data_IF_173390727034
#
_entry.id   IF_173390727034
#
_cell.length_a   1.000
_cell.length_b   1.000
_cell.length_c   1.000
_cell.angle_alpha   90.00
_cell.angle_beta   90.00
_cell.angle_gamma   90.00
#
_symmetry.space_group_name_H-M   'P 1'
#
loop_
_entity.id
_entity.type
_entity.pdbx_description
1 polymer ?
#
# COMPACT_ATOMS: atom_id res chain seq x y z
N UNK A 1 52.48 -59.87 41.72
CA UNK A 1 51.43 -58.86 42.14
C UNK A 1 50.75 -58.15 41.24
N UNK A 2 49.46 -58.32 40.71
CA UNK A 2 48.85 -58.09 39.49
C UNK A 2 48.16 -56.43 39.57
N UNK A 3 48.37 -55.82 38.72
CA UNK A 3 47.70 -54.89 38.70
C UNK A 3 46.45 -54.65 37.21
N UNK A 4 45.52 -54.86 37.28
CA UNK A 4 44.64 -54.95 36.03
C UNK A 4 44.34 -53.01 35.80
N UNK A 5 44.49 -52.48 34.94
CA UNK A 5 44.30 -51.20 34.18
C UNK A 5 43.08 -51.33 33.32
N UNK A 6 42.05 -51.05 34.10
CA UNK A 6 40.40 -51.18 33.10
C UNK A 6 40.64 -50.14 32.50
N UNK A 7 40.67 -50.12 31.18
CA UNK A 7 40.79 -48.80 30.01
C UNK A 7 39.01 -48.60 29.41
N UNK A 8 38.59 -47.43 30.59
CA UNK A 8 37.25 -47.02 29.85
C UNK A 8 36.73 -46.32 28.84
N UNK A 9 36.42 -47.03 27.42
CA UNK A 9 35.97 -46.29 26.33
C UNK A 9 34.94 -45.90 26.49
N UNK A 10 35.07 -44.11 26.36
CA UNK A 10 33.94 -43.05 26.51
C UNK A 10 33.37 -43.09 24.95
N UNK A 11 32.51 -43.62 24.64
CA UNK A 11 31.93 -43.74 23.15
C UNK A 11 31.19 -42.38 23.23
N UNK A 12 31.68 -41.64 22.27
CA UNK A 12 30.90 -40.47 22.12
C UNK A 12 30.14 -40.42 20.99
N UNK A 13 28.52 -40.27 21.37
CA UNK A 13 27.67 -40.48 20.52
C UNK A 13 27.19 -38.89 19.86
N UNK A 14 28.06 -37.93 19.07
CA UNK A 14 27.45 -36.87 18.24
C UNK A 14 25.86 -37.29 17.48
N UNK A 15 24.92 -36.96 18.72
CA UNK A 15 23.57 -36.27 17.93
C UNK A 15 23.74 -35.03 16.69
N UNK A 16 23.59 -35.75 15.94
CA UNK A 16 23.57 -34.49 14.97
C UNK A 16 22.20 -33.89 14.38
N UNK A 17 21.44 -32.82 15.65
CA UNK A 17 20.39 -32.81 15.85
C UNK A 17 20.17 -31.66 13.88
N UNK A 18 19.63 -31.91 12.71
CA UNK A 18 19.46 -31.70 11.77
C UNK A 18 17.78 -30.99 12.42
N UNK A 19 18.41 -29.31 12.14
CA UNK A 19 17.23 -28.45 12.57
C UNK A 19 16.53 -28.31 11.03
N UNK A 20 15.33 -28.91 10.80
CA UNK A 20 14.51 -28.52 9.44
C UNK A 20 14.49 -26.90 9.79
N UNK A 21 15.01 -26.30 8.98
CA UNK A 21 14.72 -24.63 8.82
C UNK A 21 12.98 -25.00 8.30
N UNK A 22 12.26 -24.84 9.28
CA UNK A 22 10.75 -24.50 9.55
C UNK A 22 10.93 -23.27 8.33
N UNK A 23 10.34 -23.03 6.86
CA UNK A 23 10.28 -21.50 6.64
C UNK A 23 9.01 -20.98 7.57
N UNK A 24 9.11 -19.72 8.00
CA UNK A 24 8.40 -19.17 9.33
C UNK A 24 7.62 -18.73 8.05
N UNK A 25 6.37 -19.19 7.93
CA UNK A 25 5.28 -18.25 7.18
C UNK A 25 5.03 -16.98 8.30
N UNK A 26 5.32 -15.99 7.66
CA UNK A 26 5.43 -14.66 8.00
C UNK A 26 3.57 -14.75 8.05
N UNK A 27 3.46 -14.54 9.04
CA UNK A 27 1.60 -14.89 9.88
C UNK A 27 1.69 -13.41 9.19
N UNK A 28 0.63 -12.70 8.35
CA UNK A 28 0.19 -11.65 8.07
C UNK A 28 -0.31 -10.74 9.12
N UNK A 29 0.01 -10.29 9.61
CA UNK A 29 -0.15 -9.39 11.62
C UNK A 29 -1.16 -8.06 11.38
N UNK A 30 -1.30 -7.86 9.80
CA UNK A 30 -1.25 -6.36 9.42
C UNK A 30 -2.99 -6.45 10.08
N UNK A 31 -3.41 -5.58 10.62
CA UNK A 31 -4.75 -5.74 11.49
C UNK A 31 -6.27 -5.15 10.38
N UNK A 32 -5.13 -4.38 9.15
CA UNK A 32 -6.28 -3.21 8.12
C UNK A 32 -5.85 -4.00 6.97
N UNK A 33 -6.59 -3.56 5.35
CA UNK A 33 -5.96 -4.24 4.28
C UNK A 33 -4.65 -3.45 4.02
N UNK A 34 -3.42 -4.41 3.55
CA UNK A 34 -2.05 -3.88 3.05
C UNK A 34 -2.05 -3.28 1.95
N UNK A 35 -2.73 -1.84 2.13
CA UNK A 35 -2.22 -0.99 1.19
C UNK A 35 -0.82 -1.14 0.06
N UNK A 36 0.34 -0.67 0.95
CA UNK A 36 1.65 -0.75 0.43
C UNK A 36 1.99 -1.84 -0.08
N UNK A 37 1.37 -2.82 0.09
CA UNK A 37 1.54 -4.71 -0.33
C UNK A 37 1.12 -4.50 -1.42
N UNK A 38 -0.23 -4.26 -1.57
CA UNK A 38 -0.92 -4.58 -2.80
C UNK A 38 -0.47 -3.46 -3.48
N UNK A 39 0.14 -2.09 -3.51
CA UNK A 39 0.56 -1.17 -4.74
C UNK A 39 1.94 -1.81 -5.07
N UNK A 40 3.02 -2.18 -4.08
CA UNK A 40 3.74 -2.38 -4.74
C UNK A 40 3.65 -4.22 -5.40
N UNK A 41 2.71 -4.67 -5.40
CA UNK A 41 2.50 -5.25 -6.58
C UNK A 41 1.66 -5.45 -7.29
N UNK A 42 1.56 -4.39 -7.46
CA UNK A 42 0.64 -3.58 -8.48
C UNK A 42 1.72 -3.03 -9.45
N UNK A 43 2.62 -2.43 -8.63
CA UNK A 43 4.06 -1.70 -9.44
C UNK A 43 4.50 -2.56 -10.32
N UNK A 44 4.86 -3.35 -9.50
CA UNK A 44 5.93 -5.32 -10.19
C UNK A 44 5.13 -5.49 -11.18
N UNK A 45 3.56 -5.72 -11.41
CA UNK A 45 3.00 -6.37 -12.24
C UNK A 45 2.75 -5.38 -13.58
N UNK A 46 2.43 -4.12 -13.36
CA UNK A 46 2.38 -2.97 -14.42
C UNK A 46 3.97 -2.86 -15.25
N UNK A 47 5.01 -2.98 -14.13
CA UNK A 47 5.94 -2.65 -14.50
C UNK A 47 6.73 -3.68 -15.71
N UNK A 48 6.60 -4.90 -14.98
CA UNK A 48 6.81 -6.55 -16.18
C UNK A 48 5.77 -6.64 -17.36
N UNK A 49 4.56 -5.42 -16.92
CA UNK A 49 3.49 -5.35 -18.34
C UNK A 49 4.15 -4.62 -19.57
N UNK A 50 4.56 -4.27 -19.04
CA UNK A 50 5.79 -3.02 -20.14
C UNK A 50 4.49 -2.01 -20.42
N UNK A 51 3.46 -1.69 -19.84
CA UNK A 51 2.33 -0.80 -20.13
C UNK A 51 2.84 1.05 -20.43
N UNK A 52 2.21 1.66 -21.39
CA UNK A 52 2.06 2.61 -21.65
C UNK A 52 0.66 3.33 -21.06
N UNK A 53 0.84 4.48 -20.44
CA UNK A 53 0.40 5.42 -20.24
C UNK A 53 -0.47 6.69 -20.94
N UNK A 54 -1.63 7.12 -20.70
CA UNK A 54 -2.05 8.27 -20.99
C UNK A 54 -2.35 9.12 -19.60
N UNK A 55 -1.67 10.26 -19.53
CA UNK A 55 -1.16 11.12 -17.92
C UNK A 55 -1.97 12.14 -18.92
N UNK A 56 -3.24 12.34 -18.09
CA UNK A 56 -3.71 14.01 -17.97
C UNK A 56 -3.97 14.92 -17.26
N UNK A 57 -3.08 16.33 -16.99
CA UNK A 57 -2.96 16.91 -15.49
C UNK A 57 -3.35 18.12 -16.08
N UNK A 58 -4.56 18.16 -14.82
CA UNK A 58 -5.36 19.71 -15.14
C UNK A 58 -5.27 20.21 -13.91
N UNK A 59 -4.64 22.05 -14.15
CA UNK A 59 -4.07 22.67 -13.56
C UNK A 59 -4.85 24.07 -13.03
N UNK A 60 -5.46 24.55 -12.39
CA UNK A 60 -6.41 25.68 -12.65
C UNK A 60 -7.25 25.69 -14.15
N UNK A 61 -7.91 24.51 -14.63
CA UNK A 61 -8.54 24.63 -15.90
C UNK A 61 -7.92 24.22 -16.79
N UNK A 62 -6.62 24.61 -17.07
CA UNK A 62 -5.69 24.08 -18.25
C UNK A 62 -5.38 22.78 -17.93
N UNK A 63 -5.69 21.92 -18.91
CA UNK A 63 -4.98 20.80 -19.52
C UNK A 63 -4.12 20.25 -20.55
N UNK A 64 -3.31 19.28 -19.96
CA UNK A 64 -2.45 18.97 -21.21
C UNK A 64 -2.86 17.65 -21.03
N UNK A 65 -2.26 16.70 -21.84
CA UNK A 65 -2.18 15.43 -22.00
C UNK A 65 -1.33 14.65 -22.90
N UNK A 66 -0.23 13.31 -22.51
CA UNK A 66 0.58 12.90 -23.01
C UNK A 66 0.65 11.42 -22.43
N UNK A 67 0.94 10.72 -23.80
CA UNK A 67 1.58 9.45 -23.78
C UNK A 67 2.72 9.27 -23.39
N UNK A 68 3.33 8.33 -22.34
CA UNK A 68 4.43 7.61 -21.91
C UNK A 68 4.55 6.56 -21.97
N UNK A 69 5.51 5.97 -23.05
CA UNK A 69 5.87 4.62 -23.17
C UNK A 69 6.32 3.72 -22.46
N UNK A 70 7.24 4.93 -21.03
CA UNK A 70 7.71 3.86 -20.29
C UNK A 70 7.91 4.71 -18.89
N UNK A 71 6.61 4.02 -18.37
CA UNK A 71 6.20 5.11 -16.88
C UNK A 71 6.75 4.40 -15.72
N UNK A 72 7.66 5.28 -15.34
CA UNK A 72 8.25 4.61 -13.67
C UNK A 72 6.87 4.55 -12.58
N UNK A 73 6.33 3.30 -12.63
CA UNK A 73 5.40 3.16 -11.66
C UNK A 73 5.12 3.14 -10.39
N UNK A 74 6.86 3.24 -9.93
CA UNK A 74 6.88 3.32 -8.65
C UNK A 74 6.54 4.81 -8.19
N UNK A 75 6.76 5.68 -9.14
CA UNK A 75 6.88 7.24 -8.35
C UNK A 75 5.67 7.15 -8.91
N UNK A 76 4.82 6.91 -10.26
CA UNK A 76 3.60 6.92 -10.45
C UNK A 76 2.49 6.54 -9.20
N UNK A 77 2.45 5.99 -8.12
CA UNK A 77 1.99 5.06 -7.49
C UNK A 77 2.82 5.49 -5.97
N UNK A 78 3.43 6.38 -5.79
CA UNK A 78 4.11 6.70 -4.62
C UNK A 78 3.32 7.03 -3.78
N UNK A 79 2.44 7.71 -3.54
CA UNK A 79 1.12 8.40 -2.90
C UNK A 79 0.24 8.02 -2.29
N UNK A 80 0.02 6.18 -3.22
CA UNK A 80 -0.45 5.40 -3.43
C UNK A 80 -0.25 4.48 -2.00
N UNK A 81 1.10 3.99 -2.10
CA UNK A 81 2.29 3.32 -1.46
C UNK A 81 2.17 4.03 0.27
N UNK A 82 2.68 5.57 -0.02
CA UNK A 82 2.66 6.39 1.23
C UNK A 82 1.44 6.09 2.16
N UNK A 83 -0.19 6.05 1.26
CA UNK A 83 -1.23 6.49 1.82
C UNK A 83 -1.28 4.91 2.90
N UNK A 84 -0.30 3.79 3.14
CA UNK A 84 -0.53 2.50 4.09
C UNK A 84 -0.78 2.73 5.19
N UNK A 85 -2.34 2.56 5.92
CA UNK A 85 -2.52 2.55 7.66
C UNK A 85 -2.34 1.55 8.42
N UNK A 86 -0.98 0.44 7.78
CA UNK A 86 -0.71 -0.60 8.46
C UNK A 86 0.82 -0.21 9.51
N UNK A 87 0.41 1.09 10.07
CA UNK A 87 1.72 1.48 10.83
C UNK A 87 1.78 0.92 12.48
N UNK A 88 2.58 0.75 12.92
CA UNK A 88 2.45 -0.12 14.10
C UNK A 88 1.50 0.86 15.70
N UNK A 89 2.16 2.65 15.47
CA UNK A 89 1.94 3.40 15.79
C UNK A 89 -0.22 3.45 15.48
N UNK A 90 -0.56 2.64 14.73
CA UNK A 90 -1.76 3.03 14.61
C UNK A 90 -3.35 2.40 14.40
N UNK A 91 -2.52 0.86 14.93
CA UNK A 91 -3.40 -0.40 14.87
C UNK A 91 -4.35 -0.20 15.18
N UNK A 92 -4.37 0.80 16.54
CA UNK A 92 -6.18 1.23 16.96
C UNK A 92 -6.76 2.62 16.41
N UNK A 93 -6.12 3.16 15.70
CA UNK A 93 -6.48 4.72 15.60
C UNK A 93 -7.56 4.46 14.20
N UNK A 94 -7.95 3.24 13.56
CA UNK A 94 -8.93 2.94 12.36
C UNK A 94 -10.13 2.22 12.89
N UNK A 95 -11.28 2.62 12.48
CA UNK A 95 -12.57 2.23 12.34
C UNK A 95 -12.93 1.41 11.24
N UNK A 96 -13.12 0.23 11.54
CA UNK A 96 -13.39 -0.60 10.13
C UNK A 96 -15.03 -0.73 9.93
N UNK A 97 -15.22 -0.64 8.94
CA UNK A 97 -16.50 -0.74 8.27
C UNK A 97 -16.86 -2.02 7.42
N UNK A 98 -17.72 -2.90 7.48
CA UNK A 98 -17.97 -3.72 5.79
C UNK A 98 -19.43 -3.58 5.99
N UNK A 99 -19.71 -3.27 4.47
CA UNK A 99 -21.22 -3.16 4.42
C UNK A 99 -21.67 -4.35 4.23
N UNK A 100 -22.76 -5.17 4.77
CA UNK A 100 -23.94 -6.01 4.52
C UNK A 100 -24.17 -6.21 2.74
N UNK A 101 -23.36 -7.10 2.16
CA UNK A 101 -24.22 -6.96 0.63
C UNK A 101 -23.79 -6.27 -0.13
N UNK A 102 -22.78 -5.59 -0.07
CA UNK A 102 -21.65 -4.70 -0.64
C UNK A 102 -20.32 -5.69 -0.72
N UNK A 103 -19.35 -5.27 -1.70
CA UNK A 103 -18.43 -6.03 -1.46
C UNK A 103 -17.29 -4.68 -1.28
N UNK A 104 -17.57 -3.91 -0.38
CA UNK A 104 -16.74 -2.71 0.36
C UNK A 104 -15.98 -3.21 1.86
N UNK A 105 -15.23 -2.18 2.30
CA UNK A 105 -14.99 -2.50 3.27
C UNK A 105 -13.98 -1.06 3.35
N UNK A 106 -14.57 -0.56 4.22
CA UNK A 106 -13.84 1.34 4.70
C UNK A 106 -13.21 1.39 5.70
N UNK A 107 -12.30 1.82 6.12
CA UNK A 107 -11.36 2.17 6.90
C UNK A 107 -11.38 3.69 7.23
N UNK A 108 -12.05 4.29 8.31
CA UNK A 108 -11.87 5.36 8.56
C UNK A 108 -10.88 6.12 9.89
N UNK A 109 -9.95 6.67 9.85
CA UNK A 109 -9.34 7.61 10.84
C UNK A 109 -10.10 8.17 11.91
N UNK A 110 -9.74 7.33 12.69
CA UNK A 110 -10.23 7.86 14.45
C UNK A 110 -9.21 9.37 15.10
N UNK A 111 -8.19 9.40 14.82
CA UNK A 111 -7.73 10.64 14.99
C UNK A 111 -7.56 12.00 13.96
N UNK A 112 -7.49 12.69 14.50
CA UNK A 112 -7.64 14.12 12.97
C UNK A 112 -6.26 14.53 12.78
N UNK A 113 -4.86 13.87 13.41
CA UNK A 113 -3.36 14.28 13.39
C UNK A 113 -3.05 13.14 12.10
N UNK A 114 -3.52 11.71 11.46
CA UNK A 114 -3.23 10.75 11.17
C UNK A 114 -3.90 11.53 9.34
N UNK A 115 -2.82 11.65 8.59
CA UNK A 115 -3.21 11.95 6.75
C UNK A 115 -4.23 11.42 5.99
N UNK A 116 -3.64 10.16 6.29
CA UNK A 116 -4.57 9.30 5.65
C UNK A 116 -6.02 8.80 6.49
N UNK A 117 -7.37 9.64 5.97
CA UNK A 117 -8.40 9.88 6.62
C UNK A 117 -9.34 8.36 6.05
N UNK A 118 -9.23 8.01 5.19
CA UNK A 118 -9.85 6.96 4.51
C UNK A 118 -9.68 6.24 3.70
N UNK A 119 -9.69 4.73 3.91
CA UNK A 119 -9.60 4.02 3.00
C UNK A 119 -11.02 3.00 2.49
N UNK A 120 -11.31 3.40 1.22
CA UNK A 120 -12.07 2.08 0.59
C UNK A 120 -11.50 1.10 -0.41
N UNK A 121 -12.11 0.03 0.00
CA UNK A 121 -11.53 -1.36 -0.54
C UNK A 121 -12.63 -1.64 -1.40
N UNK A 122 -13.17 -2.04 -2.60
CA UNK A 122 -14.43 -2.37 -3.03
C UNK A 122 -13.96 -3.92 -4.14
N UNK A 123 -14.77 -4.56 -3.86
CA UNK A 123 -14.47 -5.65 -4.56
C UNK A 123 -15.80 -6.58 -5.32
N UNK A 124 -14.71 -7.24 -6.04
CA UNK A 124 -16.00 -7.87 -6.90
C UNK A 124 -15.80 -9.33 -6.77
N UNK A 125 -16.45 -10.01 -6.62
CA UNK A 125 -16.55 -11.67 -6.28
C UNK A 125 -16.32 -12.14 -7.68
N UNK A 126 -15.98 -13.61 -8.37
CA UNK A 126 -15.03 -13.92 -7.53
C UNK A 126 -13.51 -12.88 -7.91
N UNK A 127 -13.54 -11.87 -8.64
CA UNK A 127 -12.23 -11.21 -9.29
C UNK A 127 -11.49 -10.46 -7.78
N UNK A 128 -11.31 -10.35 -6.59
CA UNK A 128 -11.27 -9.70 -5.57
C UNK A 128 -11.36 -8.29 -5.98
N UNK A 129 -10.36 -7.04 -5.26
CA UNK A 129 -10.28 -6.16 -5.21
C UNK A 129 -10.07 -5.35 -6.98
N UNK A 130 -11.24 -4.40 -7.03
CA UNK A 130 -11.57 -3.87 -8.01
C UNK A 130 -11.19 -2.51 -8.15
N UNK A 131 -11.29 -1.61 -6.56
CA UNK A 131 -11.01 -0.52 -7.29
C UNK A 131 -10.39 -0.03 -5.48
N UNK A 132 -9.43 1.14 -5.48
CA UNK A 132 -9.22 1.64 -4.20
C UNK A 132 -9.20 2.83 -4.00
N UNK A 133 -10.16 3.76 -3.07
CA UNK A 133 -10.65 5.03 -3.19
C UNK A 133 -9.55 5.55 -1.81
N UNK A 134 -8.67 6.38 -2.07
CA UNK A 134 -7.68 7.18 -0.47
C UNK A 134 -8.57 8.44 -0.48
N UNK A 135 -8.78 8.88 0.94
CA UNK A 135 -8.48 9.94 0.96
C UNK A 135 -7.49 10.69 1.93
N UNK A 136 -6.61 11.17 1.60
CA UNK A 136 -5.56 12.27 2.70
C UNK A 136 -6.11 13.29 3.24
N UNK A 137 -5.74 13.89 3.91
CA UNK A 137 -5.84 15.22 4.70
C UNK A 137 -4.93 15.14 5.19
N UNK A 138 -4.20 16.87 5.61
CA UNK A 138 -3.07 17.49 6.03
C UNK A 138 -2.98 18.58 6.24
N UNK A 139 -3.31 19.26 7.63
CA UNK A 139 -3.22 20.60 8.04
C UNK A 139 -2.34 21.13 8.95
N UNK A 140 -1.34 22.09 9.03
CA UNK A 140 -0.65 22.57 9.51
C UNK A 140 -0.89 24.25 9.34
N UNK A 141 -0.39 25.13 10.17
CA UNK A 141 -0.47 26.22 10.68
C UNK A 141 -0.42 27.26 9.48
N UNK A 142 0.07 26.92 8.32
CA UNK A 142 0.34 27.90 7.35
C UNK A 142 -0.27 26.95 5.58
N UNK A 143 -0.90 25.51 5.96
CA UNK A 143 -1.01 25.32 4.69
C UNK A 143 -2.13 24.41 5.23
N UNK A 144 -3.34 24.29 4.25
CA UNK A 144 -4.19 23.13 4.38
C UNK A 144 -4.58 22.09 3.20
N UNK A 145 -4.53 21.18 2.82
CA UNK A 145 -4.51 20.05 1.81
C UNK A 145 -4.92 18.39 1.39
N UNK A 146 -5.52 18.47 0.73
CA UNK A 146 -6.57 17.35 0.51
C UNK A 146 -6.30 16.57 -0.52
N UNK A 147 -6.31 15.31 -0.35
CA UNK A 147 -5.79 14.58 -1.83
C UNK A 147 -6.87 13.94 -1.94
N UNK A 148 -7.70 13.40 -2.73
CA UNK A 148 -8.76 12.28 -3.22
C UNK A 148 -7.48 11.19 -4.14
N UNK A 149 -7.70 10.06 -4.22
CA UNK A 149 -6.79 8.94 -5.00
C UNK A 149 -7.47 8.17 -5.22
N UNK A 150 -7.79 7.56 -6.50
CA UNK A 150 -8.72 6.56 -6.94
C UNK A 150 -7.81 5.86 -7.39
N UNK A 151 -7.49 4.38 -7.51
CA UNK A 151 -7.11 3.05 -7.92
C UNK A 151 -7.89 2.55 -8.51
N UNK A 152 -8.33 2.34 -10.74
CA UNK A 152 -8.88 1.49 -10.65
C UNK A 152 -8.08 0.15 -11.62
N UNK A 153 -7.88 -1.00 -10.87
CA UNK A 153 -7.55 -2.45 -11.91
C UNK A 153 -7.71 -2.59 -13.43
N UNK A 154 -6.41 -2.61 -13.82
CA UNK A 154 -6.43 -2.72 -14.95
C UNK A 154 -6.17 -1.67 -16.26
N UNK A 155 -7.61 -0.35 -15.48
CA UNK A 155 -7.69 0.55 -16.06
C UNK A 155 -6.97 1.85 -16.00
N UNK A 156 -6.83 1.59 -15.12
CA UNK A 156 -5.83 3.70 -14.56
C UNK A 156 -6.08 3.66 -13.00
N UNK A 157 -5.76 5.10 -12.89
CA UNK A 157 -6.30 5.95 -11.77
C UNK A 157 -6.20 7.31 -11.64
N UNK A 158 -6.49 7.81 -10.59
CA UNK A 158 -6.73 9.37 -10.47
C UNK A 158 -5.87 9.81 -9.38
N UNK A 159 -5.69 10.98 -8.89
CA UNK A 159 -5.01 11.93 -8.30
C UNK A 159 -5.88 13.59 -8.67
N UNK A 160 -6.91 13.57 -7.07
CA UNK A 160 -7.20 15.19 -7.45
C UNK A 160 -6.89 15.48 -5.79
N UNK A 161 -6.00 16.79 -5.92
CA UNK A 161 -5.20 17.37 -4.96
C UNK A 161 -6.28 18.82 -4.82
N UNK A 162 -6.33 19.48 -3.96
CA UNK A 162 -6.88 20.56 -3.21
C UNK A 162 -5.93 20.95 -2.56
N UNK A 163 -5.03 22.32 -2.39
CA UNK A 163 -4.68 23.00 -1.88
C UNK A 163 -4.27 24.42 -1.75
N UNK A 164 -4.33 24.71 -0.14
CA UNK A 164 -4.90 26.27 0.23
C UNK A 164 -3.59 26.66 0.92
N UNK A 165 -3.09 27.44 1.23
CA UNK A 165 -1.76 28.21 1.69
C UNK A 165 -2.71 29.45 2.73
N UNK A 166 -2.34 30.06 4.14
CA UNK A 166 -2.79 30.76 4.26
C UNK A 166 -2.22 31.82 3.82
N UNK A 167 -3.45 32.70 3.41
CA UNK A 167 -3.32 34.60 2.71
C UNK A 167 -2.83 34.06 1.70
N UNK A 168 -3.64 33.07 0.55
CA UNK A 168 -3.60 32.93 -0.63
C UNK A 168 -4.49 32.11 -1.15
N UNK A 169 -5.24 32.33 -2.83
CA UNK A 169 -5.75 31.42 -3.35
C UNK A 169 -5.73 30.22 -3.42
N UNK A 170 -7.01 29.16 -2.81
CA UNK A 170 -6.74 27.68 -2.97
C UNK A 170 -6.29 27.37 -4.46
N UNK A 171 -5.71 26.13 -4.55
CA UNK A 171 -4.99 25.71 -5.77
C UNK A 171 -6.07 24.07 -6.14
N UNK A 172 -6.64 24.09 -7.51
CA UNK A 172 -6.79 22.46 -7.58
C UNK A 172 -6.35 21.94 -8.90
N UNK A 173 -5.41 20.84 -8.14
CA UNK A 173 -4.89 20.07 -9.89
C UNK A 173 -5.52 18.78 -9.88
N UNK A 174 -5.61 18.08 -10.89
CA UNK A 174 -6.32 16.84 -11.06
C UNK A 174 -5.27 16.13 -12.15
N UNK A 175 -4.80 15.06 -11.85
CA UNK A 175 -4.37 13.70 -12.59
C UNK A 175 -4.84 12.77 -12.82
N UNK A 176 -5.20 12.51 -14.00
CA UNK A 176 -5.96 11.01 -14.50
C UNK A 176 -4.97 10.22 -16.08
N UNK A 177 -5.05 9.08 -15.12
CA UNK A 177 -4.27 7.93 -16.15
C UNK A 177 -4.78 7.02 -16.73
N UNK A 178 -4.69 6.64 -17.84
CA UNK A 178 -5.36 5.25 -17.88
C UNK A 178 -4.11 4.43 -19.28
N UNK A 179 -4.45 3.65 -18.55
CA UNK A 179 -3.51 2.58 -18.44
C UNK A 179 -3.78 1.95 -20.54
N UNK A 180 -2.82 2.15 -21.13
CA UNK A 180 -2.65 1.69 -22.68
C UNK A 180 -1.94 0.66 -22.64
N UNK A 181 -2.45 -0.21 -23.57
CA UNK A 181 -1.85 -1.47 -24.41
C UNK A 181 -0.83 -1.31 -25.49
#
# INVERSE_FOLDING_TARGET
MKRILFALSALIFFTACGGKTDASKTVDTTPFFDVKGFFNSEIKRLTEGSLKIQKTVTVKGNTETKIIDKADFAQELALFVSSDINKPAWRDKYRVEKTAGRSLESFFATDDDLKTKRVDIYRFPPNGVTQIQILNSDKSSITESQQNLQYDIGKGYSIETFQKFFGSDSSKTRIDVVFVK
#
